data_IF_729466498700
#
_entry.id   IF_729466498700
#
_cell.length_a   1.000
_cell.length_b   1.000
_cell.length_c   1.000
_cell.angle_alpha   90.00
_cell.angle_beta   90.00
_cell.angle_gamma   90.00
#
_symmetry.space_group_name_H-M   'P 1'
#
loop_
_entity.id
_entity.type
_entity.pdbx_description
1 polymer ?
#
# COMPACT_ATOMS: atom_id res chain seq x y z
N UNK A 1 -46.55 -17.58 -6.17
CA UNK A 1 -44.53 -18.03 -5.51
C UNK A 1 -45.02 -17.17 -5.13
N UNK A 2 -45.14 -15.85 -3.99
CA UNK A 2 -44.36 -14.89 -3.53
C UNK A 2 -42.57 -14.74 -3.20
N UNK A 3 -42.10 -13.89 -3.90
CA UNK A 3 -40.59 -13.38 -3.23
C UNK A 3 -41.04 -12.81 -1.92
N UNK A 4 -40.24 -13.00 -0.90
CA UNK A 4 -40.08 -12.47 0.34
C UNK A 4 -38.90 -11.56 -0.11
N UNK A 5 -39.07 -10.24 -0.31
CA UNK A 5 -37.99 -9.36 -0.32
C UNK A 5 -37.27 -9.14 0.96
N UNK A 6 -36.32 -10.21 0.90
CA UNK A 6 -35.34 -9.74 2.60
C UNK A 6 -35.20 -8.21 2.80
N UNK A 7 -34.84 -8.02 3.64
CA UNK A 7 -34.38 -6.78 4.39
C UNK A 7 -33.45 -6.00 3.95
N UNK A 8 -32.67 -5.68 3.10
CA UNK A 8 -31.68 -5.05 2.65
C UNK A 8 -30.33 -5.80 3.81
N UNK A 9 -29.72 -6.61 3.64
CA UNK A 9 -28.65 -6.97 4.75
C UNK A 9 -27.76 -5.99 4.51
N UNK A 10 -27.19 -5.45 5.89
CA UNK A 10 -26.46 -3.92 6.52
C UNK A 10 -25.26 -5.06 6.10
N UNK A 11 -25.19 -5.81 6.25
CA UNK A 11 -23.22 -6.46 5.83
C UNK A 11 -23.32 -6.84 4.37
N UNK A 12 -23.81 -6.28 3.79
CA UNK A 12 -24.19 -6.36 2.11
C UNK A 12 -23.98 -5.00 1.56
N UNK A 13 -24.05 -3.81 2.40
CA UNK A 13 -23.77 -2.70 2.56
C UNK A 13 -22.75 -2.13 3.51
N UNK A 14 -21.88 -2.89 3.41
CA UNK A 14 -20.26 -2.67 3.63
C UNK A 14 -19.36 -2.78 2.43
N UNK A 15 -18.75 -1.72 2.38
CA UNK A 15 -17.87 -1.56 0.71
C UNK A 15 -17.31 -2.92 0.70
N UNK A 16 -17.50 -3.63 -0.30
CA UNK A 16 -16.94 -4.47 -1.08
C UNK A 16 -15.86 -3.93 -1.83
N UNK A 17 -14.75 -3.76 -0.41
CA UNK A 17 -13.12 -3.51 -1.14
C UNK A 17 -12.52 -2.77 -2.36
N UNK A 18 -13.85 -1.94 -2.42
CA UNK A 18 -13.76 -0.74 -3.93
C UNK A 18 -12.73 0.41 -3.39
N UNK A 19 -11.49 0.17 -2.68
CA UNK A 19 -10.91 1.14 -2.55
C UNK A 19 -10.40 2.37 -3.87
N UNK A 20 -10.83 1.87 -4.83
CA UNK A 20 -10.60 3.09 -6.15
C UNK A 20 -11.88 3.38 -7.01
N UNK A 21 -12.74 3.62 -6.78
CA UNK A 21 -14.71 3.31 -7.77
C UNK A 21 -14.18 4.16 -9.38
N UNK A 22 -13.02 5.30 -9.58
CA UNK A 22 -13.11 5.99 -10.38
C UNK A 22 -11.97 5.44 -11.39
N UNK A 23 -11.17 4.45 -10.69
CA UNK A 23 -10.31 3.79 -11.77
C UNK A 23 -9.19 4.53 -11.44
N UNK A 24 -8.88 5.63 -10.70
CA UNK A 24 -8.21 6.38 -11.43
C UNK A 24 -6.10 5.75 -10.02
N UNK A 25 -6.50 5.65 -9.05
CA UNK A 25 -5.40 4.65 -8.44
C UNK A 25 -4.19 4.47 -9.57
N UNK A 26 -3.94 3.84 -10.70
CA UNK A 26 -3.15 3.60 -11.67
C UNK A 26 -2.72 4.66 -11.83
N UNK A 27 -2.91 5.59 -12.52
CA UNK A 27 -2.70 6.98 -13.23
C UNK A 27 -1.80 7.54 -12.13
N UNK A 28 -1.68 8.03 -10.53
CA UNK A 28 -1.31 8.38 -10.08
C UNK A 28 -0.27 7.25 -9.15
N UNK A 29 -0.49 5.98 -9.54
CA UNK A 29 0.66 5.27 -9.03
C UNK A 29 1.69 5.32 -9.77
N UNK A 30 1.22 5.64 -10.95
CA UNK A 30 2.73 5.66 -12.22
C UNK A 30 3.52 6.88 -11.98
N UNK A 31 3.11 7.93 -11.79
CA UNK A 31 4.06 9.41 -11.50
C UNK A 31 4.36 9.12 -10.02
N UNK A 32 3.54 8.50 -9.06
CA UNK A 32 4.66 7.80 -8.03
C UNK A 32 6.10 7.32 -7.81
N UNK A 33 5.50 6.15 -8.89
CA UNK A 33 7.53 6.04 -9.41
C UNK A 33 8.24 6.61 -9.95
N UNK A 34 7.81 7.51 -10.62
CA UNK A 34 9.11 8.24 -11.46
C UNK A 34 9.74 9.18 -10.19
N UNK A 35 8.85 9.66 -8.84
CA UNK A 35 9.96 9.61 -7.55
C UNK A 35 10.29 8.60 -6.90
N UNK A 36 9.54 7.96 -6.45
CA UNK A 36 9.94 6.73 -5.63
C UNK A 36 9.52 5.47 -6.21
N UNK A 37 10.89 5.00 -7.08
CA UNK A 37 10.56 3.99 -8.01
C UNK A 37 10.04 2.60 -7.11
N UNK A 38 10.63 2.09 -5.94
CA UNK A 38 10.67 0.84 -5.34
C UNK A 38 9.32 0.69 -3.93
N UNK A 39 9.02 1.97 -3.51
CA UNK A 39 7.87 1.46 -3.22
C UNK A 39 6.14 1.89 -3.33
N UNK A 40 5.38 1.18 -2.24
CA UNK A 40 4.11 0.84 -3.07
C UNK A 40 3.58 1.93 -1.51
N UNK A 41 2.07 2.49 -1.19
CA UNK A 41 1.54 2.63 -0.22
C UNK A 41 1.50 1.85 1.10
N UNK A 42 1.31 0.52 0.66
CA UNK A 42 1.93 -0.30 1.97
C UNK A 42 2.80 -1.20 2.30
N UNK A 43 3.83 -0.89 1.55
CA UNK A 43 5.42 -1.21 2.12
C UNK A 43 6.42 0.11 2.92
N UNK A 44 5.58 0.27 3.79
CA UNK A 44 6.36 2.06 4.52
C UNK A 44 6.73 1.80 5.80
N UNK A 45 7.32 0.14 6.02
CA UNK A 45 7.85 -0.46 7.07
C UNK A 45 8.79 -1.21 6.96
N UNK A 46 9.84 -0.82 7.69
CA UNK A 46 11.52 -1.53 7.11
C UNK A 46 11.09 -2.93 8.55
N UNK A 47 9.92 -3.28 8.73
CA UNK A 47 10.15 -4.45 9.75
C UNK A 47 9.65 -5.22 8.77
N UNK A 48 8.74 -5.04 8.01
CA UNK A 48 8.27 -6.07 7.31
C UNK A 48 9.74 -6.97 6.14
N UNK A 49 10.40 -5.84 5.86
CA UNK A 49 11.31 -6.28 4.87
C UNK A 49 12.36 -6.83 5.76
N UNK A 50 12.40 -6.67 6.47
CA UNK A 50 13.30 -7.73 8.19
C UNK A 50 13.06 -9.04 7.81
N UNK A 51 11.69 -9.17 8.44
CA UNK A 51 10.78 -10.37 8.51
C UNK A 51 10.85 -11.46 7.27
N UNK A 52 11.03 -10.60 5.51
CA UNK A 52 10.99 -10.90 4.27
C UNK A 52 12.43 -11.52 4.35
N UNK A 53 13.62 -11.04 4.19
CA UNK A 53 14.44 -10.80 3.78
C UNK A 53 15.25 -12.22 5.20
N UNK A 54 15.07 -11.66 6.28
CA UNK A 54 15.40 -13.01 7.30
C UNK A 54 14.99 -14.56 7.10
N UNK A 55 13.42 -14.76 6.95
CA UNK A 55 12.92 -15.88 6.21
C UNK A 55 13.69 -16.17 4.53
N UNK A 56 14.10 -15.25 3.75
CA UNK A 56 14.51 -16.04 2.91
C UNK A 56 16.16 -16.19 2.86
N UNK A 57 16.64 -15.63 3.54
CA UNK A 57 18.06 -16.19 4.19
C UNK A 57 18.57 -16.88 4.80
N UNK A 58 17.50 -17.76 5.78
CA UNK A 58 17.32 -19.11 6.16
C UNK A 58 17.28 -19.96 5.23
N UNK A 59 16.19 -19.96 4.33
CA UNK A 59 15.41 -21.09 3.80
C UNK A 59 16.10 -21.75 3.13
N UNK A 60 17.41 -22.22 2.18
CA UNK A 60 18.22 -22.55 2.05
C UNK A 60 19.44 -23.62 2.81
N UNK A 61 19.52 -23.29 4.15
CA UNK A 61 19.65 -23.52 5.06
C UNK A 61 18.79 -24.93 5.51
N UNK A 62 17.67 -23.99 6.16
CA UNK A 62 16.48 -24.80 6.55
C UNK A 62 15.82 -26.00 5.44
N UNK A 63 15.86 -25.81 4.05
CA UNK A 63 15.50 -26.85 3.22
C UNK A 63 16.24 -28.02 3.08
N UNK A 64 17.57 -27.63 3.20
CA UNK A 64 18.81 -28.50 2.86
C UNK A 64 18.68 -29.65 4.32
N UNK A 65 18.62 -28.88 5.45
CA UNK A 65 18.94 -29.55 6.64
C UNK A 65 17.25 -30.47 6.63
N UNK A 66 16.09 -30.06 6.28
CA UNK A 66 15.12 -31.24 6.78
C UNK A 66 14.32 -31.60 5.16
N UNK A 67 15.52 -31.56 3.99
CA UNK A 67 15.31 -31.71 2.68
C UNK A 67 13.81 -31.57 1.88
N UNK A 68 13.69 -30.05 2.17
CA UNK A 68 12.05 -29.27 1.79
C UNK A 68 12.53 -29.26 0.44
N UNK A 69 10.94 -29.68 -0.25
CA UNK A 69 11.47 -29.31 -1.79
C UNK A 69 11.22 -27.74 -1.98
N UNK A 70 11.25 -27.20 -3.11
CA UNK A 70 11.47 -25.78 -3.63
C UNK A 70 10.26 -24.99 -3.24
N UNK A 71 9.00 -25.68 -4.09
CA UNK A 71 7.67 -25.63 -3.48
C UNK A 71 7.04 -25.21 -2.23
N UNK A 72 7.86 -25.74 -0.98
CA UNK A 72 7.67 -25.42 0.42
C UNK A 72 8.24 -24.14 0.71
N UNK A 73 8.85 -23.56 0.12
CA UNK A 73 9.11 -21.97 0.50
C UNK A 73 7.96 -20.73 0.99
N UNK A 74 6.91 -20.52 0.06
CA UNK A 74 5.80 -20.19 0.45
C UNK A 74 5.07 -20.93 1.41
N UNK A 75 4.45 -21.66 1.85
CA UNK A 75 4.52 -22.17 2.91
C UNK A 75 5.32 -22.18 4.49
N UNK A 76 6.48 -22.55 4.64
CA UNK A 76 7.65 -21.83 5.60
C UNK A 76 7.40 -20.68 5.84
N UNK A 77 7.12 -19.43 4.11
CA UNK A 77 7.70 -18.58 4.66
C UNK A 77 5.99 -17.67 5.86
N UNK A 78 4.95 -18.47 5.12
CA UNK A 78 3.86 -18.11 5.91
C UNK A 78 4.09 -18.19 7.59
N UNK A 79 4.73 -19.62 7.77
CA UNK A 79 4.71 -20.12 8.92
C UNK A 79 5.51 -19.08 10.01
N UNK A 80 6.80 -18.54 9.42
CA UNK A 80 7.99 -17.71 9.61
C UNK A 80 7.63 -16.29 9.92
N UNK A 81 6.58 -15.71 9.46
CA UNK A 81 5.55 -14.60 9.06
C UNK A 81 5.04 -14.97 10.64
N UNK A 82 4.42 -15.63 10.58
CA UNK A 82 3.37 -15.93 12.04
C UNK A 82 4.70 -15.88 12.93
N UNK A 83 5.56 -16.85 13.07
CA UNK A 83 6.27 -16.74 14.70
C UNK A 83 6.53 -15.12 15.11
N UNK A 84 7.35 -14.64 13.83
CA UNK A 84 7.67 -13.44 13.88
C UNK A 84 6.85 -12.46 14.93
N UNK A 85 5.25 -12.05 14.10
CA UNK A 85 4.32 -11.01 14.41
C UNK A 85 3.52 -11.70 15.92
N UNK A 86 3.58 -13.36 16.14
CA UNK A 86 3.41 -13.52 17.64
C UNK A 86 4.55 -12.83 18.27
N UNK A 87 5.90 -13.28 17.96
CA UNK A 87 6.81 -13.38 19.18
C UNK A 87 7.30 -11.54 19.06
N UNK A 88 6.54 -10.27 18.27
CA UNK A 88 6.76 -9.05 18.84
C UNK A 88 5.56 -8.91 19.66
N UNK A 89 4.04 -9.43 19.31
CA UNK A 89 3.19 -9.12 20.07
C UNK A 89 3.20 -9.99 21.69
N UNK A 90 4.11 -10.42 21.98
CA UNK A 90 4.62 -11.27 23.06
C UNK A 90 5.42 -10.45 24.12
N UNK A 91 6.20 -9.87 23.47
CA UNK A 91 7.33 -9.09 23.49
C UNK A 91 7.19 -7.50 23.74
N UNK A 92 5.27 -7.41 22.77
CA UNK A 92 5.36 -5.80 23.05
C UNK A 92 6.38 -5.32 22.37
N UNK A 93 6.69 -5.26 21.07
CA UNK A 93 7.50 -4.62 20.06
C UNK A 93 6.53 -3.58 19.55
N UNK A 94 7.42 -2.33 19.06
CA UNK A 94 6.85 -1.40 18.41
C UNK A 94 7.00 -1.59 17.35
N UNK A 95 7.25 -2.90 16.26
CA UNK A 95 6.98 -3.71 15.33
C UNK A 95 5.66 -3.58 14.65
N UNK A 96 5.23 -3.10 13.24
CA UNK A 96 4.13 -2.60 12.70
C UNK A 96 4.19 -4.04 11.64
N UNK A 97 3.89 -5.18 11.51
CA UNK A 97 3.73 -5.67 10.76
C UNK A 97 2.28 -6.34 10.34
N UNK A 98 1.90 -6.68 9.19
CA UNK A 98 0.54 -7.50 8.77
C UNK A 98 -0.15 -7.75 9.99
N UNK A 99 -1.56 -8.19 10.37
CA UNK A 99 -2.07 -8.77 11.22
C UNK A 99 -1.74 -8.68 12.32
N UNK A 100 -0.69 -7.72 13.11
CA UNK A 100 -0.26 -7.61 14.49
C UNK A 100 -1.16 -7.34 15.60
N UNK A 101 -2.33 -6.55 14.73
CA UNK A 101 -3.23 -5.66 15.98
C UNK A 101 -4.51 -6.97 16.36
N UNK A 102 -4.60 -7.55 15.34
CA UNK A 102 -5.37 -9.06 15.90
C UNK A 102 -5.06 -10.02 16.55
N UNK A 103 -3.68 -9.82 17.28
CA UNK A 103 -2.91 -10.85 18.34
C UNK A 103 -3.34 -10.35 19.61
N UNK A 104 -3.95 -11.46 20.27
CA UNK A 104 -4.03 -10.66 21.84
C UNK A 104 -3.02 -11.44 22.22
N UNK A 105 -2.83 -10.80 23.51
CA UNK A 105 -1.53 -11.63 24.68
C UNK A 105 -1.79 -12.19 25.91
N UNK A 106 -3.01 -13.44 25.43
CA UNK A 106 -3.05 -14.30 25.92
C UNK A 106 -3.14 -15.25 25.92
N UNK A 107 -3.45 -15.50 24.53
CA UNK A 107 -3.85 -17.10 23.72
C UNK A 107 -2.67 -18.11 23.63
N UNK A 108 -2.32 -19.45 23.65
CA UNK A 108 -1.48 -20.23 22.84
C UNK A 108 -0.83 -19.56 21.55
N UNK A 109 0.37 -19.79 21.74
CA UNK A 109 1.14 -19.16 20.09
C UNK A 109 1.04 -20.24 19.05
N UNK A 110 -0.43 -20.51 18.59
CA UNK A 110 -0.23 -21.87 17.16
C UNK A 110 0.25 -20.60 15.91
N UNK A 111 1.15 -21.78 15.31
CA UNK A 111 1.47 -21.21 13.76
C UNK A 111 1.16 -22.79 13.09
N UNK A 112 0.17 -22.34 11.85
CA UNK A 112 -0.15 -23.26 11.16
C UNK A 112 -0.28 -22.71 9.73
N UNK A 113 -0.78 -23.82 8.78
CA UNK A 113 -0.96 -23.62 7.38
C UNK A 113 -2.55 -23.37 7.04
N UNK A 114 -3.17 -24.11 8.12
CA UNK A 114 -4.90 -23.70 7.77
C UNK A 114 -5.50 -22.47 7.83
N UNK A 115 -6.06 -22.16 6.90
CA UNK A 115 -6.91 -20.85 7.32
C UNK A 115 -7.42 -19.98 9.05
N UNK A 116 -7.60 -20.78 9.66
CA UNK A 116 -8.03 -20.21 11.38
C UNK A 116 -6.58 -19.72 11.50
N UNK A 117 -4.93 -20.52 11.03
CA UNK A 117 -3.75 -19.69 12.10
C UNK A 117 -3.76 -18.92 11.45
N UNK A 118 -3.81 -18.68 10.78
CA UNK A 118 -3.43 -16.63 9.32
C UNK A 118 -3.75 -15.92 10.18
N UNK A 119 -2.68 -15.07 10.13
CA UNK A 119 -2.87 -13.70 11.08
C UNK A 119 -3.78 -12.47 9.94
N UNK A 120 -3.83 -13.56 8.71
CA UNK A 120 -5.09 -11.87 8.41
C UNK A 120 -5.72 -13.19 6.97
N UNK A 121 -7.01 -12.62 6.48
CA UNK A 121 -7.77 -13.57 5.65
C UNK A 121 -6.71 -13.26 4.44
N UNK A 122 -6.41 -14.05 3.47
CA UNK A 122 -5.27 -14.11 2.09
C UNK A 122 -4.20 -13.95 2.95
N UNK A 123 -3.44 -14.36 3.70
CA UNK A 123 -2.17 -13.90 4.32
C UNK A 123 -0.79 -14.10 3.20
N UNK A 124 -0.75 -15.00 1.99
CA UNK A 124 -0.24 -14.88 1.34
C UNK A 124 -0.01 -13.40 0.57
N UNK A 125 -1.27 -12.94 0.39
CA UNK A 125 -1.43 -11.28 -0.31
C UNK A 125 -1.40 -10.30 0.50
N UNK A 126 -2.14 -10.56 1.79
CA UNK A 126 -2.02 -9.35 2.61
C UNK A 126 -0.98 -9.28 3.16
N UNK A 127 -0.22 -10.13 3.51
CA UNK A 127 0.55 -10.16 4.62
C UNK A 127 2.01 -10.05 3.93
N UNK A 128 3.27 -10.32 4.92
CA UNK A 128 4.60 -9.40 4.73
C UNK A 128 4.92 -9.74 2.85
N UNK A 129 5.03 -11.42 2.35
CA UNK A 129 4.95 -11.57 1.33
C UNK A 129 4.30 -11.16 0.08
N UNK A 130 3.30 -10.60 0.51
CA UNK A 130 2.41 -9.75 -0.94
C UNK A 130 2.45 -8.60 -0.84
N UNK A 131 2.90 -7.62 0.37
CA UNK A 131 3.23 -6.83 0.17
C UNK A 131 4.49 -6.09 -0.03
N UNK A 132 5.82 -7.24 0.56
CA UNK A 132 7.17 -6.61 0.84
C UNK A 132 7.98 -7.33 -0.74
N UNK A 133 7.39 -8.10 -0.70
CA UNK A 133 8.37 -9.66 -1.95
C UNK A 133 8.54 -8.55 -3.37
N UNK A 134 7.98 -7.75 -4.06
CA UNK A 134 7.72 -7.39 -5.17
C UNK A 134 8.45 -6.22 -4.92
N UNK A 135 8.80 -5.30 -4.46
CA UNK A 135 9.16 -4.18 -4.07
C UNK A 135 10.92 -4.55 -3.49
N UNK A 136 11.09 -5.47 -2.80
CA UNK A 136 12.04 -6.05 -2.55
C UNK A 136 12.78 -6.83 -3.65
N UNK A 137 12.17 -7.15 -4.47
CA UNK A 137 12.55 -7.45 -5.72
C UNK A 137 13.08 -6.28 -6.73
N UNK A 138 12.65 -5.37 -6.74
CA UNK A 138 12.32 -4.45 -7.63
C UNK A 138 13.53 -3.14 -7.02
N UNK A 139 13.59 -3.84 -5.82
CA UNK A 139 15.05 -2.78 -4.82
C UNK A 139 16.23 -3.36 -5.42
N UNK A 140 16.15 -4.60 -5.66
CA UNK A 140 17.48 -5.49 -5.99
C UNK A 140 17.78 -6.17 -4.41
N UNK A 141 17.08 -6.22 -3.37
CA UNK A 141 17.15 -6.59 -2.33
C UNK A 141 17.12 -8.25 -2.62
N UNK A 142 16.46 -8.86 -3.12
CA UNK A 142 16.46 -10.46 -3.87
C UNK A 142 16.55 -10.48 -5.29
N UNK A 143 16.50 -11.30 -5.73
CA UNK A 143 16.27 -11.78 -7.29
C UNK A 143 14.85 -12.51 -7.79
N UNK A 144 14.91 -12.87 -9.08
CA UNK A 144 13.66 -13.53 -9.42
C UNK A 144 13.27 -14.39 -8.65
N UNK A 145 14.23 -15.77 -8.33
CA UNK A 145 14.09 -16.83 -7.24
C UNK A 145 14.14 -16.83 -5.85
N UNK A 146 13.91 -14.81 -5.65
CA UNK A 146 14.05 -15.13 -4.35
C UNK A 146 15.65 -14.93 -3.39
N UNK A 147 16.34 -15.31 -3.49
CA UNK A 147 17.95 -15.62 -3.39
C UNK A 147 18.07 -13.66 -2.88
N UNK A 148 18.36 -13.80 -1.43
CA UNK A 148 18.81 -12.23 -0.76
C UNK A 148 20.10 -11.99 -1.28
N UNK A 149 20.40 -11.08 -1.23
CA UNK A 149 21.57 -10.77 -1.81
C UNK A 149 22.82 -10.94 -0.69
N UNK A 150 24.22 -11.22 -1.12
CA UNK A 150 24.89 -12.21 -0.35
C UNK A 150 25.52 -11.66 0.68
N UNK A 151 25.84 -10.17 1.04
CA UNK A 151 26.20 -8.98 1.46
C UNK A 151 25.20 -9.01 2.77
N UNK A 152 23.69 -9.27 2.35
CA UNK A 152 22.79 -9.18 3.72
C UNK A 152 22.39 -10.62 4.40
N UNK A 153 22.54 -11.62 3.34
CA UNK A 153 22.36 -12.93 3.99
C UNK A 153 24.01 -13.48 5.20
N UNK A 154 25.09 -12.83 4.41
CA UNK A 154 26.13 -13.06 5.81
C UNK A 154 25.80 -12.40 7.08
N UNK A 155 25.19 -11.01 7.42
CA UNK A 155 24.56 -10.42 8.07
C UNK A 155 23.84 -11.08 9.12
N UNK A 156 22.63 -11.90 8.33
CA UNK A 156 21.39 -12.57 9.23
C UNK A 156 22.30 -13.87 9.09
N UNK A 157 23.13 -14.92 8.97
CA UNK A 157 23.11 -16.09 9.47
C UNK A 157 23.84 -15.90 10.12
N UNK A 158 24.99 -15.02 10.78
CA UNK A 158 26.12 -14.91 11.68
C UNK A 158 25.14 -14.82 12.96
N UNK A 159 24.09 -14.47 13.14
CA UNK A 159 22.65 -14.46 14.36
C UNK A 159 21.99 -15.27 14.22
N UNK A 160 21.59 -16.22 14.14
CA UNK A 160 20.85 -17.18 13.44
C UNK A 160 20.91 -18.53 14.49
N UNK A 161 21.30 -18.29 15.45
CA UNK A 161 21.46 -20.00 16.35
C UNK A 161 20.27 -19.70 16.76
N UNK A 162 19.52 -19.42 17.57
CA UNK A 162 17.86 -19.11 18.14
C UNK A 162 17.10 -19.34 17.01
N UNK A 163 16.88 -18.65 15.73
CA UNK A 163 16.05 -19.08 15.21
C UNK A 163 15.81 -20.68 14.22
N UNK A 164 17.31 -21.34 14.79
CA UNK A 164 16.95 -22.33 14.45
C UNK A 164 16.59 -23.41 15.46
N UNK A 165 16.54 -22.93 16.77
CA UNK A 165 15.57 -23.45 17.68
C UNK A 165 13.91 -23.72 16.87
N UNK A 166 13.51 -22.98 16.19
CA UNK A 166 12.07 -22.83 15.45
C UNK A 166 12.16 -24.13 14.44
N UNK A 167 13.41 -24.32 13.90
CA UNK A 167 13.02 -25.47 12.70
C UNK A 167 12.39 -26.60 12.83
N UNK A 168 12.74 -27.10 13.94
CA UNK A 168 11.85 -28.79 14.78
C UNK A 168 10.38 -28.42 14.54
N UNK A 169 9.85 -27.23 14.74
CA UNK A 169 8.45 -26.81 14.66
C UNK A 169 8.15 -26.50 13.22
N UNK A 170 9.26 -25.47 12.75
CA UNK A 170 8.47 -25.16 11.36
C UNK A 170 8.62 -27.10 10.17
N UNK A 171 9.66 -27.37 10.57
CA UNK A 171 9.54 -28.51 9.63
C UNK A 171 8.02 -29.72 9.81
N UNK A 172 8.17 -29.82 11.41
CA UNK A 172 6.80 -30.27 11.57
C UNK A 172 5.69 -29.92 11.05
N UNK A 173 5.04 -28.80 11.59
CA UNK A 173 4.05 -27.84 10.58
C UNK A 173 4.00 -27.71 9.27
N UNK A 174 5.08 -28.15 8.45
CA UNK A 174 5.23 -27.94 6.88
C UNK A 174 4.65 -29.41 6.80
N UNK A 175 5.23 -30.88 7.01
CA UNK A 175 5.15 -32.15 6.79
C UNK A 175 4.03 -32.67 7.17
N UNK A 176 3.14 -31.94 8.40
CA UNK A 176 2.25 -32.32 8.57
C UNK A 176 0.79 -31.49 8.18
N UNK A 177 0.64 -32.38 6.31
CA UNK A 177 -0.62 -31.26 5.69
C UNK A 177 -1.74 -31.74 6.41
N UNK A 178 -1.67 -31.91 7.35
CA UNK A 178 -3.24 -32.19 8.28
C UNK A 178 -2.75 -31.73 9.98
N UNK A 179 -3.63 -30.78 10.09
CA UNK A 179 -4.62 -30.27 11.43
C UNK A 179 -3.35 -30.14 12.65
N UNK A 180 -2.38 -30.49 12.75
CA UNK A 180 -0.71 -29.91 14.17
C UNK A 180 -0.87 -28.74 14.38
N UNK A 181 -1.40 -27.82 15.26
CA UNK A 181 -1.15 -26.51 15.17
C UNK A 181 0.23 -26.91 16.46
N UNK A 182 0.88 -27.07 15.86
CA UNK A 182 2.31 -26.42 16.77
C UNK A 182 2.57 -24.94 17.96
N UNK A 183 2.22 -25.98 18.86
CA UNK A 183 2.57 -24.93 20.24
C UNK A 183 3.88 -24.08 20.62
N UNK A 184 4.31 -23.48 20.75
CA UNK A 184 5.18 -22.65 20.67
C UNK A 184 5.44 -22.14 22.32
N UNK A 185 5.92 -23.15 22.99
CA UNK A 185 6.08 -22.96 24.45
C UNK A 185 6.51 -21.38 25.30
N UNK A 186 5.60 -20.98 25.81
CA UNK A 186 5.34 -19.21 26.47
C UNK A 186 7.23 -19.25 27.22
N UNK A 187 7.96 -20.57 27.48
CA UNK A 187 9.00 -20.17 27.81
C UNK A 187 10.40 -20.14 26.73
N UNK A 188 10.73 -20.85 26.11
CA UNK A 188 11.34 -20.97 24.84
C UNK A 188 11.58 -20.23 23.96
N UNK A 189 9.98 -19.27 23.95
CA UNK A 189 9.85 -18.07 22.82
C UNK A 189 10.36 -16.74 23.29
N UNK A 190 10.74 -16.59 24.70
CA UNK A 190 11.13 -15.48 25.29
C UNK A 190 12.57 -15.10 25.00
N UNK A 191 13.57 -16.04 24.37
CA UNK A 191 15.05 -16.27 24.00
C UNK A 191 14.81 -16.16 22.66
N UNK A 192 13.73 -16.69 21.88
CA UNK A 192 13.74 -16.95 20.82
C UNK A 192 13.56 -14.95 19.98
N UNK A 193 12.47 -14.50 20.77
CA UNK A 193 12.35 -13.24 20.58
C UNK A 193 12.57 -12.62 20.76
N UNK A 194 13.92 -12.70 21.92
CA UNK A 194 14.56 -11.53 22.52
C UNK A 194 15.97 -11.89 20.88
N UNK A 195 16.12 -13.01 20.30
CA UNK A 195 17.37 -12.88 19.60
C UNK A 195 16.75 -12.43 18.35
N UNK A 196 15.21 -13.16 17.63
CA UNK A 196 15.03 -12.07 16.78
C UNK A 196 14.67 -10.42 16.99
N UNK A 197 14.70 -10.04 17.89
CA UNK A 197 14.30 -8.82 18.50
C UNK A 197 16.12 -7.82 18.30
N UNK A 198 17.08 -8.81 18.67
CA UNK A 198 18.10 -8.34 18.24
C UNK A 198 18.83 -8.18 16.96
N UNK A 199 18.14 -9.35 16.24
CA UNK A 199 18.81 -9.45 14.92
C UNK A 199 17.52 -8.24 14.15
N UNK A 200 16.89 -7.28 14.26
CA UNK A 200 16.09 -6.61 13.78
C UNK A 200 16.86 -5.64 14.63
N UNK A 201 16.81 -4.71 15.90
CA UNK A 201 17.62 -3.61 16.27
C UNK A 201 18.66 -3.70 15.68
N UNK A 202 19.24 -4.04 14.53
CA UNK A 202 20.72 -3.80 13.65
C UNK A 202 20.57 -2.38 12.99
N UNK A 203 21.17 -1.57 13.32
CA UNK A 203 21.60 -0.29 12.22
C UNK A 203 22.02 -0.64 10.99
N UNK A 204 22.97 -1.71 10.81
CA UNK A 204 23.51 -2.33 9.43
C UNK A 204 22.99 -2.20 8.83
N UNK A 205 21.45 -3.13 9.33
CA UNK A 205 20.64 -3.94 8.29
C UNK A 205 19.67 -2.75 7.84
N UNK A 206 19.41 -1.84 8.20
CA UNK A 206 18.44 -0.57 7.98
C UNK A 206 19.32 0.27 6.95
N UNK A 207 20.49 0.16 7.27
CA UNK A 207 21.49 0.96 5.73
C UNK A 207 21.64 0.20 4.62
N UNK A 208 21.37 -1.54 5.11
CA UNK A 208 21.31 -2.08 3.14
C UNK A 208 19.84 -2.16 2.77
N UNK A 209 19.15 -2.36 3.79
CA UNK A 209 17.57 -2.07 3.08
C UNK A 209 17.27 -0.73 2.53
N UNK A 210 17.60 0.11 3.13
CA UNK A 210 17.00 1.74 2.86
C UNK A 210 17.91 2.20 1.70
N UNK A 211 19.45 2.23 1.62
CA UNK A 211 20.07 2.35 0.24
C UNK A 211 19.59 2.43 -1.16
N UNK A 212 18.86 0.82 -1.03
CA UNK A 212 18.33 0.49 -2.58
C UNK A 212 17.10 1.31 -3.23
N UNK A 213 16.32 2.10 -1.90
CA UNK A 213 15.51 2.76 -2.16
C UNK A 213 15.59 4.17 -2.69
N UNK A 214 16.91 4.58 -2.32
CA UNK A 214 17.67 5.69 -2.89
C UNK A 214 18.12 5.71 -4.38
N UNK A 215 18.46 4.77 -4.40
CA UNK A 215 18.90 4.35 -6.09
C UNK A 215 18.19 4.74 -7.17
N UNK A 216 17.75 5.38 -7.63
CA UNK A 216 17.09 5.44 -8.45
C UNK A 216 17.74 4.82 -9.84
N UNK A 217 16.75 3.94 -10.82
CA UNK A 217 17.00 3.50 -12.17
C UNK A 217 17.28 4.23 -12.86
N UNK A 218 17.59 5.88 -12.94
CA UNK A 218 18.37 7.27 -13.55
C UNK A 218 18.52 7.83 -12.66
N UNK A 219 19.82 8.52 -13.32
CA UNK A 219 21.43 8.84 -12.25
C UNK A 219 20.45 10.33 -11.98
N UNK A 220 19.51 10.31 -11.08
CA UNK A 220 18.88 11.76 -10.13
C UNK A 220 19.87 11.91 -8.79
N UNK A 221 20.12 13.26 -8.66
CA UNK A 221 20.85 13.07 -7.38
C UNK A 221 19.89 12.78 -5.95
N UNK A 222 19.73 11.77 -5.46
CA UNK A 222 19.34 10.86 -4.81
C UNK A 222 19.53 11.77 -3.44
N UNK A 223 20.69 12.33 -3.07
CA UNK A 223 21.03 13.20 -2.08
C UNK A 223 20.19 14.69 -1.82
N UNK A 224 19.42 14.81 -2.64
CA UNK A 224 18.63 16.27 -2.57
C UNK A 224 17.57 15.82 -2.06
N UNK A 225 16.41 15.00 -2.32
CA UNK A 225 15.12 13.98 -2.24
C UNK A 225 15.62 13.34 -0.76
N UNK A 226 16.77 13.12 -0.50
CA UNK A 226 17.07 12.19 1.22
C UNK A 226 17.31 13.44 1.99
N UNK A 227 17.61 14.57 1.45
CA UNK A 227 18.19 15.50 2.01
C UNK A 227 16.89 16.42 2.75
N UNK A 228 15.83 17.13 1.94
CA UNK A 228 14.62 17.56 1.90
C UNK A 228 13.58 16.56 2.75
N UNK A 229 13.64 15.00 2.75
CA UNK A 229 13.19 14.76 3.96
C UNK A 229 13.35 14.57 5.15
N UNK A 230 15.04 14.57 5.66
CA UNK A 230 15.36 14.45 6.54
C UNK A 230 15.17 15.74 7.32
N UNK A 231 15.03 16.72 6.53
CA UNK A 231 14.34 18.52 7.20
C UNK A 231 13.23 17.91 7.67
N UNK A 232 12.39 17.15 6.38
CA UNK A 232 10.57 17.27 6.92
C UNK A 232 10.10 16.34 7.96
N UNK A 233 11.30 15.48 8.44
CA UNK A 233 11.24 14.49 9.91
C UNK A 233 11.48 15.30 11.17
N UNK A 234 12.10 16.60 11.20
CA UNK A 234 11.94 17.58 12.11
C UNK A 234 10.92 18.80 11.86
N UNK A 235 10.18 18.58 11.70
CA UNK A 235 8.79 19.31 11.31
C UNK A 235 7.77 18.97 10.74
N UNK A 236 7.41 17.18 11.57
CA UNK A 236 6.51 16.52 11.37
C UNK A 236 5.03 17.06 12.16
N UNK A 237 3.86 17.02 11.14
CA UNK A 237 3.35 16.13 10.60
C UNK A 237 4.11 15.99 9.06
N UNK A 238 3.93 15.11 8.33
CA UNK A 238 4.60 15.38 6.92
C UNK A 238 3.52 15.85 6.14
N UNK A 239 3.48 16.47 5.08
CA UNK A 239 2.36 17.00 4.27
C UNK A 239 2.53 16.75 2.61
N UNK A 240 2.11 15.76 2.17
CA UNK A 240 3.22 15.66 0.69
C UNK A 240 2.86 16.34 0.09
N UNK A 241 1.71 17.38 -0.17
CA UNK A 241 1.37 18.61 -0.73
C UNK A 241 2.52 19.61 -0.59
N UNK A 242 2.58 19.83 0.52
CA UNK A 242 3.13 20.98 1.05
C UNK A 242 4.82 20.85 0.63
N UNK A 243 5.34 19.46 0.39
CA UNK A 243 6.39 18.98 0.41
C UNK A 243 6.82 19.31 -1.34
N UNK A 244 5.69 18.68 -2.21
CA UNK A 244 6.14 18.61 -3.54
C UNK A 244 6.09 20.34 -3.83
N UNK A 245 4.97 21.19 -3.26
CA UNK A 245 4.78 22.75 -3.82
C UNK A 245 6.35 23.64 -2.65
N UNK A 246 6.98 22.80 -2.20
CA UNK A 246 8.28 23.84 -1.55
C UNK A 246 8.96 24.14 -3.07
N UNK A 247 9.52 25.35 -3.06
CA UNK A 247 9.91 26.48 -4.16
C UNK A 247 12.09 26.26 -3.30
N UNK A 248 12.07 24.97 -3.25
CA UNK A 248 13.30 24.98 -2.83
C UNK A 248 14.26 24.42 -4.16
N UNK A 249 15.40 25.06 -3.68
CA UNK A 249 16.64 25.06 -4.90
C UNK A 249 17.61 23.39 -5.22
N UNK A 250 17.00 22.72 -4.37
CA UNK A 250 17.49 21.28 -4.14
C UNK A 250 16.36 20.10 -4.74
N UNK A 251 15.09 20.92 -5.26
CA UNK A 251 14.22 20.31 -6.20
C UNK A 251 14.38 21.04 -7.52
N UNK A 252 14.65 21.95 -7.51
CA UNK A 252 14.80 22.67 -9.13
C UNK A 252 14.99 21.51 -10.35
N UNK A 253 16.11 20.63 -9.83
CA UNK A 253 16.57 19.35 -10.77
C UNK A 253 15.65 18.51 -10.89
N UNK A 254 14.57 18.10 -10.22
CA UNK A 254 13.22 17.30 -10.43
C UNK A 254 12.04 18.37 -10.88
N UNK A 255 11.92 19.95 -10.68
CA UNK A 255 10.77 20.26 -10.88
C UNK A 255 10.25 19.57 -12.18
N UNK A 256 10.40 19.28 -13.49
CA UNK A 256 10.25 18.11 -14.66
C UNK A 256 8.78 16.98 -13.70
N UNK A 257 9.44 16.00 -12.69
CA UNK A 257 8.75 14.89 -12.21
C UNK A 257 7.55 16.27 -11.30
N UNK A 258 7.98 16.82 -10.47
CA UNK A 258 6.51 17.67 -9.45
C UNK A 258 5.55 18.14 -10.31
N UNK A 259 6.29 18.50 -11.44
CA UNK A 259 4.81 19.57 -12.18
C UNK A 259 4.04 18.42 -12.65
N UNK A 260 4.60 17.24 -13.17
CA UNK A 260 3.83 16.49 -13.96
C UNK A 260 2.84 15.63 -12.65
N UNK A 261 3.01 15.64 -11.48
CA UNK A 261 2.08 15.70 -10.34
C UNK A 261 0.93 16.63 -9.63
N UNK A 262 2.01 17.72 -10.18
CA UNK A 262 1.21 18.68 -9.96
C UNK A 262 -0.22 19.03 -10.64
N UNK A 263 0.42 18.92 -12.23
CA UNK A 263 -0.50 18.89 -13.15
C UNK A 263 -1.37 17.75 -13.13
N UNK A 264 -1.32 16.43 -12.71
CA UNK A 264 -2.04 15.56 -12.58
C UNK A 264 -3.36 15.67 -11.67
N UNK A 265 -2.45 15.71 -10.05
CA UNK A 265 -3.03 15.61 -9.00
C UNK A 265 -4.31 16.56 -9.25
N UNK A 266 -4.31 17.74 -9.46
CA UNK A 266 -5.25 18.67 -9.18
C UNK A 266 -6.54 18.12 -10.09
N UNK A 267 -6.19 17.64 -10.97
CA UNK A 267 -7.73 17.32 -12.06
C UNK A 267 -8.28 15.84 -11.40
N UNK A 268 -7.11 15.25 -11.03
CA UNK A 268 -7.87 13.37 -10.34
C UNK A 268 -8.44 13.79 -9.09
N UNK A 269 -7.75 14.77 -8.21
CA UNK A 269 -8.37 15.09 -6.97
C UNK A 269 -9.65 15.45 -6.99
N UNK A 270 -9.85 16.74 -7.48
CA UNK A 270 -11.05 17.36 -8.08
C UNK A 270 -12.15 16.36 -8.52
N UNK A 271 -11.97 15.72 -9.78
CA UNK A 271 -12.93 14.46 -10.04
C UNK A 271 -13.14 13.54 -9.01
N UNK A 272 -12.04 12.81 -8.02
CA UNK A 272 -12.45 11.91 -7.18
C UNK A 272 -13.77 12.85 -6.17
N UNK A 273 -13.38 13.95 -5.59
CA UNK A 273 -14.34 14.68 -4.92
C UNK A 273 -15.50 15.01 -5.55
N UNK A 274 -15.67 15.58 -6.74
CA UNK A 274 -17.34 15.49 -7.15
C UNK A 274 -17.85 13.81 -7.32
N UNK A 275 -16.81 12.76 -7.37
CA UNK A 275 -17.75 11.55 -7.17
C UNK A 275 -17.88 11.22 -5.78
N UNK A 276 -17.05 11.46 -4.58
CA UNK A 276 -17.72 11.39 -3.62
C UNK A 276 -18.92 12.55 -3.00
N UNK A 277 -18.59 13.89 -3.30
CA UNK A 277 -19.45 14.12 -3.05
C UNK A 277 -21.16 13.72 -3.42
N UNK A 278 -21.00 13.16 -5.08
CA UNK A 278 -22.36 12.80 -5.68
C UNK A 278 -22.95 11.15 -4.98
N UNK A 279 -21.89 10.50 -3.98
CA UNK A 279 -21.84 9.77 -3.21
C UNK A 279 -22.33 10.07 -1.76
N UNK A 280 -22.65 11.45 -1.20
CA UNK A 280 -22.68 11.71 -0.01
C UNK A 280 -24.58 11.90 -0.15
N UNK A 281 -25.43 11.46 -0.88
CA UNK A 281 -26.42 11.75 -0.28
C UNK A 281 -27.35 13.31 -0.31
N UNK A 282 -26.70 14.32 -0.82
CA UNK A 282 -26.92 15.33 -0.40
C UNK A 282 -27.93 15.98 -1.98
N UNK A 283 -27.61 14.97 -2.85
CA UNK A 283 -28.57 15.52 -4.02
C UNK A 283 -29.49 13.90 -4.29
N UNK A 284 -30.65 14.10 -5.17
CA UNK A 284 -31.22 13.51 -5.29
C UNK A 284 -31.36 12.70 -7.22
N UNK A 285 -30.84 13.39 -7.78
CA UNK A 285 -30.75 13.45 -9.58
C UNK A 285 -29.41 14.01 -10.24
N UNK A 286 -29.03 14.45 -11.24
CA UNK A 286 -28.56 14.40 -12.10
C UNK A 286 -28.61 16.03 -12.02
N UNK A 287 -30.23 16.53 -12.27
CA UNK A 287 -30.30 17.85 -12.28
C UNK A 287 -29.98 18.78 -10.71
N UNK A 288 -30.42 18.27 -9.63
CA UNK A 288 -30.28 18.78 -8.31
C UNK A 288 -29.02 18.86 -7.84
N UNK A 289 -28.47 17.94 -8.01
CA UNK A 289 -27.01 17.50 -8.24
C UNK A 289 -25.99 18.96 -9.24
N UNK A 290 -26.37 19.01 -9.82
CA UNK A 290 -25.78 20.03 -11.49
C UNK A 290 -25.88 21.31 -10.46
N UNK A 291 -27.05 21.48 -10.21
CA UNK A 291 -27.81 23.09 -9.13
C UNK A 291 -26.79 22.92 -8.04
N UNK A 292 -26.33 22.27 -6.92
CA UNK A 292 -25.54 22.01 -5.69
C UNK A 292 -24.72 22.15 -5.78
N UNK A 293 -23.58 21.86 -6.96
CA UNK A 293 -22.39 21.17 -7.69
C UNK A 293 -21.63 22.68 -7.62
N UNK A 294 -20.82 23.14 -6.29
CA UNK A 294 -19.91 24.08 -6.27
C UNK A 294 -18.81 23.90 -6.93
N UNK A 295 -18.95 24.09 -7.73
CA UNK A 295 -17.40 24.02 -8.83
C UNK A 295 -17.77 25.08 -9.84
N UNK A 296 -15.90 25.79 -10.18
CA UNK A 296 -15.65 26.57 -11.14
C UNK A 296 -15.63 25.53 -12.27
N UNK A 297 -16.51 25.65 -13.30
CA UNK A 297 -15.98 24.95 -14.49
C UNK A 297 -14.45 25.32 -15.36
N UNK A 298 -14.59 26.29 -15.72
CA UNK A 298 -12.95 26.97 -16.29
C UNK A 298 -12.40 26.46 -15.61
N UNK A 299 -11.78 27.02 -14.45
CA UNK A 299 -10.73 26.33 -14.04
C UNK A 299 -10.43 24.82 -14.43
N UNK A 300 -11.77 24.27 -13.84
CA UNK A 300 -11.38 23.11 -14.15
C UNK A 300 -11.48 22.33 -15.45
N UNK A 301 -11.47 22.82 -16.55
CA UNK A 301 -11.01 23.07 -17.62
C UNK A 301 -9.49 23.26 -18.34
N UNK A 302 -9.59 24.56 -17.56
CA UNK A 302 -8.11 24.86 -17.08
C UNK A 302 -7.40 23.28 -16.51
N UNK A 303 -7.80 23.15 -15.76
CA UNK A 303 -7.01 21.98 -14.89
C UNK A 303 -7.14 20.46 -15.71
N UNK A 304 -7.87 20.32 -16.53
CA UNK A 304 -8.44 19.06 -17.70
C UNK A 304 -6.91 19.45 -18.65
N UNK A 305 -6.78 21.31 -19.05
CA UNK A 305 -5.45 21.33 -20.34
C UNK A 305 -4.49 20.98 -19.57
N UNK A 306 -3.36 21.08 -18.29
CA UNK A 306 -2.35 20.94 -17.32
C UNK A 306 -2.33 19.49 -17.24
N UNK A 307 -3.72 18.00 -17.04
CA UNK A 307 -3.64 16.93 -16.84
C UNK A 307 -3.41 16.21 -18.28
N UNK A 308 -3.40 16.97 -19.22
CA UNK A 308 -2.96 16.42 -20.45
C UNK A 308 -1.13 16.83 -20.85
N UNK A 309 -1.27 17.55 -20.21
CA UNK A 309 0.40 17.83 -20.05
C UNK A 309 0.79 17.09 -18.93
N UNK A 310 0.40 16.22 -18.12
CA UNK A 310 1.09 15.33 -17.36
C UNK A 310 2.40 14.20 -17.51
N UNK A 311 2.15 14.50 -18.49
CA UNK A 311 3.67 13.21 -19.01
C UNK A 311 3.09 11.97 -19.21
N UNK A 312 3.48 11.37 -20.25
CA UNK A 312 3.68 10.01 -20.93
C UNK A 312 3.06 8.71 -20.15
N UNK A 313 2.00 7.99 -20.32
CA UNK A 313 2.02 6.91 -20.01
C UNK A 313 1.79 5.72 -20.50
N UNK A 314 2.47 4.45 -20.60
CA UNK A 314 3.07 3.46 -21.35
C UNK A 314 1.69 3.40 -21.65
N UNK A 315 1.97 2.85 -23.61
CA UNK A 315 0.73 2.98 -24.35
C UNK A 315 0.06 1.66 -23.88
N UNK A 316 -1.20 1.58 -23.98
CA UNK A 316 -2.04 -0.38 -23.62
C UNK A 316 -1.79 -0.72 -22.06
N UNK A 317 -1.14 -0.18 -21.21
CA UNK A 317 -1.31 0.16 -19.56
C UNK A 317 -2.54 0.65 -18.98
N UNK A 318 -3.17 0.06 -18.06
CA UNK A 318 -4.13 0.60 -17.13
C UNK A 318 -3.84 1.79 -17.09
N UNK A 319 -3.16 2.46 -16.34
CA UNK A 319 -2.73 4.17 -16.71
C UNK A 319 -3.33 4.97 -17.63
N UNK A 320 -2.97 4.14 -18.69
CA UNK A 320 -2.92 4.72 -20.23
C UNK A 320 -4.63 4.74 -20.69
N UNK A 321 -5.36 4.19 -20.52
CA UNK A 321 -6.73 3.46 -20.63
C UNK A 321 -7.64 4.20 -19.29
N UNK A 322 -7.10 4.36 -18.26
CA UNK A 322 -8.20 5.24 -17.21
C UNK A 322 -7.60 6.67 -17.43
N UNK A 323 -6.44 7.29 -17.91
CA UNK A 323 -6.01 8.70 -19.02
C UNK A 323 -7.10 9.14 -19.96
N UNK A 324 -7.14 8.40 -20.47
CA UNK A 324 -8.16 8.65 -21.78
C UNK A 324 -9.66 8.75 -21.72
N UNK A 325 -10.10 7.78 -20.14
CA UNK A 325 -11.89 8.24 -20.24
C UNK A 325 -11.78 9.21 -19.19
N UNK A 326 -10.54 9.75 -18.16
CA UNK A 326 -10.53 11.04 -17.66
C UNK A 326 -10.67 12.08 -18.57
N UNK A 327 -9.69 11.81 -19.60
CA UNK A 327 -9.46 13.14 -20.68
C UNK A 327 -11.02 13.48 -21.26
N UNK A 328 -11.73 12.19 -21.81
CA UNK A 328 -13.37 12.05 -22.67
C UNK A 328 -14.47 12.65 -21.65
N UNK A 329 -14.21 13.19 -20.36
CA UNK A 329 -15.31 13.86 -19.34
C UNK A 329 -15.81 14.87 -20.23
N UNK A 330 -16.84 14.97 -19.79
CA UNK A 330 -17.59 15.76 -20.68
C UNK A 330 -17.76 17.36 -19.59
N UNK A 331 -17.15 18.26 -20.04
CA UNK A 331 -17.06 19.56 -19.36
C UNK A 331 -17.93 20.79 -20.16
N UNK A 332 -18.53 20.34 -21.00
CA UNK A 332 -19.46 21.64 -21.45
C UNK A 332 -20.66 21.84 -20.01
N UNK A 333 -21.09 21.49 -19.13
CA UNK A 333 -21.88 21.53 -18.53
C UNK A 333 -21.59 20.94 -17.00
N UNK A 334 -22.40 21.55 -15.61
CA UNK A 334 -21.61 20.39 -14.52
C UNK A 334 -22.96 19.43 -14.74
N UNK A 335 -24.17 19.11 -15.43
CA UNK A 335 -24.97 18.04 -15.75
C UNK A 335 -24.43 16.99 -16.89
N UNK A 336 -23.66 17.83 -17.63
CA UNK A 336 -23.02 16.77 -18.54
C UNK A 336 -21.94 15.82 -17.82
N UNK A 337 -20.94 16.96 -17.31
CA UNK A 337 -19.86 16.23 -16.14
C UNK A 337 -20.59 15.57 -15.33
N UNK A 338 -21.44 15.24 -14.83
CA UNK A 338 -22.21 14.35 -13.49
C UNK A 338 -22.26 12.94 -14.23
N UNK A 339 -22.99 13.31 -15.73
CA UNK A 339 -23.24 11.75 -16.70
C UNK A 339 -22.15 11.37 -17.14
N UNK A 340 -21.10 12.20 -17.38
CA UNK A 340 -20.02 11.24 -17.69
C UNK A 340 -19.32 10.89 -16.71
N UNK A 341 -19.18 11.54 -15.26
CA UNK A 341 -18.66 10.54 -14.32
C UNK A 341 -19.44 9.45 -13.84
N UNK A 342 -20.40 9.48 -13.91
CA UNK A 342 -21.26 8.23 -13.55
C UNK A 342 -21.03 7.47 -14.26
N UNK A 343 -20.71 7.78 -15.77
CA UNK A 343 -20.93 6.67 -17.31
C UNK A 343 -19.58 5.43 -16.56
N UNK A 344 -18.24 6.62 -16.55
CA UNK A 344 -17.02 6.24 -15.61
C UNK A 344 -17.07 5.15 -14.92
N UNK A 345 -17.91 5.59 -13.80
CA UNK A 345 -17.63 4.86 -12.59
C UNK A 345 -17.98 3.28 -13.01
N UNK A 346 -19.69 3.10 -13.49
CA UNK A 346 -20.61 2.37 -14.07
C UNK A 346 -19.17 1.29 -15.13
N UNK A 347 -18.66 2.08 -15.86
CA UNK A 347 -17.79 1.13 -16.42
C UNK A 347 -16.52 0.39 -16.08
N UNK A 348 -15.78 1.42 -15.10
CA UNK A 348 -14.83 0.68 -13.97
C UNK A 348 -15.44 -0.32 -13.36
N UNK A 349 -16.52 0.00 -12.47
CA UNK A 349 -17.33 -1.34 -11.51
C UNK A 349 -17.63 -2.37 -12.46
N UNK A 350 -17.98 -2.49 -13.29
CA UNK A 350 -18.38 -3.28 -14.74
C UNK A 350 -17.19 -4.48 -14.87
N UNK A 351 -15.84 -3.36 -15.24
CA UNK A 351 -14.75 -4.23 -15.94
C UNK A 351 -13.59 -4.61 -14.70
N UNK A 352 -14.01 -4.69 -13.42
CA UNK A 352 -13.68 -5.43 -12.41
C UNK A 352 -14.99 -6.36 -11.57
N UNK A 353 -15.99 -6.65 -12.11
CA UNK A 353 -17.10 -7.62 -11.73
C UNK A 353 -17.77 -7.04 -10.67
N UNK A 354 -17.86 -5.81 -10.08
CA UNK A 354 -18.56 -5.36 -8.85
C UNK A 354 -19.90 -4.56 -9.44
N UNK A 355 -20.56 -4.25 -8.46
CA UNK A 355 -21.42 -3.15 -8.33
C UNK A 355 -21.24 -1.73 -8.33
N UNK A 356 -21.60 -0.98 -9.36
CA UNK A 356 -21.67 0.43 -9.01
C UNK A 356 -21.76 0.94 -7.95
N UNK A 357 -21.28 1.85 -6.94
CA UNK A 357 -21.62 2.70 -5.90
C UNK A 357 -22.75 3.54 -6.04
N UNK A 358 -23.12 3.96 -6.98
CA UNK A 358 -24.54 4.88 -7.23
C UNK A 358 -24.91 4.78 -8.49
N UNK A 359 -25.72 4.99 -9.03
CA UNK A 359 -26.46 4.61 -10.37
C UNK A 359 -27.75 5.70 -10.50
N UNK A 360 -28.38 5.70 -11.46
CA UNK A 360 -29.51 6.34 -11.92
C UNK A 360 -30.65 5.31 -11.91
N UNK A 361 -31.60 5.14 -10.99
CA UNK A 361 -32.93 4.42 -11.52
C UNK A 361 -34.40 5.50 -11.17
N UNK A 362 -34.75 5.15 -12.12
CA UNK A 362 -36.02 5.91 -12.24
C UNK A 362 -35.80 7.77 -12.34
N UNK A 363 -34.81 7.94 -12.42
CA UNK A 363 -34.12 8.93 -13.01
C UNK A 363 -33.53 9.79 -11.29
N UNK A 364 -33.47 9.17 -10.42
CA UNK A 364 -33.04 8.98 -9.30
C UNK A 364 -32.05 8.78 -8.99
N UNK A 365 -30.72 8.88 -7.86
CA UNK A 365 -29.20 8.38 -7.36
C UNK A 365 -30.06 7.12 -7.04
N UNK A 366 -29.45 6.29 -7.11
CA UNK A 366 -29.60 4.93 -6.25
C UNK A 366 -27.73 4.79 -5.83
N UNK A 367 -28.08 5.55 -4.17
CA UNK A 367 -26.29 4.99 -3.59
C UNK A 367 -26.16 3.98 -2.82
N UNK A 368 -25.62 3.16 -3.15
CA UNK A 368 -25.09 1.63 -2.68
C UNK A 368 -24.15 1.99 -1.27
N UNK A 369 -23.40 3.03 -1.79
CA UNK A 369 -22.30 2.91 -0.37
C UNK A 369 -21.97 4.54 -0.49
N UNK A 370 -22.43 4.49 0.43
CA UNK A 370 -22.34 6.12 1.19
C UNK A 370 -21.34 7.01 1.19
N UNK A 371 -21.18 7.91 1.27
CA UNK A 371 -19.52 8.71 1.46
C UNK A 371 -19.75 9.74 2.19
N UNK A 372 -18.50 9.98 2.80
CA UNK A 372 -19.03 11.67 3.31
C UNK A 372 -18.72 12.84 2.48
N UNK A 373 -18.78 13.73 2.56
CA UNK A 373 -18.79 14.99 2.00
C UNK A 373 -17.24 15.55 1.57
N UNK A 374 -16.57 15.69 0.45
CA UNK A 374 -15.29 16.28 0.41
C UNK A 374 -15.46 17.10 1.48
N UNK A 375 -13.89 17.35 2.29
CA UNK A 375 -13.42 18.76 2.56
C UNK A 375 -13.77 19.77 2.21
N UNK A 376 -13.42 20.58 2.84
CA UNK A 376 -13.47 22.19 2.29
C UNK A 376 -12.42 22.21 1.12
N UNK A 377 -12.42 22.97 -0.36
CA UNK A 377 -11.29 23.21 -1.22
C UNK A 377 -11.09 22.00 -1.61
N UNK A 378 -11.40 20.79 -1.91
CA UNK A 378 -11.74 19.72 -2.40
C UNK A 378 -11.79 19.73 -3.63
N UNK A 379 -12.99 20.89 -3.61
CA UNK A 379 -14.00 20.66 -5.36
C UNK A 379 -12.89 22.09 -5.81
N UNK A 380 -12.06 22.85 -5.17
CA UNK A 380 -11.57 23.52 -6.09
C UNK A 380 -9.79 23.19 -6.93
N UNK A 381 -10.50 23.06 -8.05
CA UNK A 381 -8.92 22.39 -8.49
C UNK A 381 -7.48 23.20 -8.17
N UNK A 382 -7.98 24.05 -7.86
CA UNK A 382 -6.38 25.24 -7.58
C UNK A 382 -5.59 24.53 -6.54
N UNK A 383 -6.68 23.95 -5.47
CA UNK A 383 -6.30 23.57 -4.14
C UNK A 383 -6.34 21.92 -3.59
N UNK A 384 -7.17 21.26 -4.99
CA UNK A 384 -7.30 20.17 -4.40
C UNK A 384 -6.03 18.76 -4.49
N UNK A 385 -6.07 18.04 -3.81
CA UNK A 385 -5.15 17.22 -3.36
C UNK A 385 -5.13 16.23 -2.25
N UNK A 386 -5.18 15.02 -3.21
CA UNK A 386 -5.69 13.42 -1.96
C UNK A 386 -4.67 12.44 -2.17
N UNK A 387 -3.39 12.29 -3.34
CA UNK A 387 -3.01 11.65 -3.49
C UNK A 387 -1.66 11.67 -2.51
N UNK A 388 -0.87 10.94 -1.91
CA UNK A 388 0.15 11.12 -1.57
C UNK A 388 1.64 10.56 -2.24
N UNK A 389 1.45 9.88 -3.47
CA UNK A 389 2.15 9.35 -4.63
C UNK A 389 3.02 9.09 -3.94
N UNK A 390 2.81 7.67 -2.82
CA UNK A 390 4.00 7.11 -1.60
C UNK A 390 5.10 8.03 -1.44
N UNK A 391 5.03 9.49 -0.86
CA UNK A 391 5.57 10.24 -0.57
C UNK A 391 5.98 9.98 1.36
N UNK A 392 4.56 9.70 1.43
CA UNK A 392 4.25 9.51 2.94
C UNK A 392 5.25 7.95 3.30
N UNK A 393 4.91 7.05 2.87
CA UNK A 393 5.50 5.76 2.46
C UNK A 393 7.15 6.16 3.12
N UNK A 394 7.68 6.95 1.52
CA UNK A 394 8.94 7.04 2.08
C UNK A 394 9.53 7.57 3.19
N UNK A 395 8.74 9.01 3.35
CA UNK A 395 8.94 9.60 4.77
C UNK A 395 8.85 8.94 5.94
N UNK A 396 8.29 7.80 6.07
CA UNK A 396 8.04 6.49 7.36
C UNK A 396 9.20 6.07 7.20
N UNK A 397 9.53 5.17 5.55
CA UNK A 397 10.66 4.73 5.79
C UNK A 397 11.91 5.52 6.18
N UNK A 398 12.28 6.77 5.95
CA UNK A 398 13.28 7.45 6.28
C UNK A 398 13.29 7.93 7.53
N UNK A 399 12.32 7.70 8.34
CA UNK A 399 12.21 8.32 9.63
C UNK A 399 12.29 7.13 10.32
N UNK A 400 12.04 5.97 10.53
CA UNK A 400 12.76 4.80 11.08
C UNK A 400 13.72 4.47 10.81
N UNK A 401 14.79 4.73 9.29
CA UNK A 401 15.91 4.44 9.10
C UNK A 401 16.57 5.58 10.43
N UNK A 402 16.42 6.72 10.36
CA UNK A 402 16.90 7.68 11.16
C UNK A 402 16.84 7.49 12.75
N UNK A 403 15.62 7.05 13.22
CA UNK A 403 15.55 6.86 14.98
C UNK A 403 16.30 5.84 14.89
N UNK A 404 16.58 4.92 13.93
CA UNK A 404 17.81 3.37 13.99
C UNK A 404 18.75 4.17 14.29
N UNK A 405 19.04 4.94 13.50
CA UNK A 405 20.85 5.71 13.77
C UNK A 405 21.35 6.65 14.93
N UNK A 406 20.35 7.49 15.23
CA UNK A 406 20.50 8.30 16.63
C UNK A 406 20.79 7.80 17.77
N UNK A 407 20.99 6.10 17.80
CA UNK A 407 21.12 5.21 19.21
C UNK A 407 22.49 4.78 18.92
N UNK A 408 23.02 5.28 18.03
CA UNK A 408 24.72 5.04 17.96
C UNK A 408 25.15 6.67 18.70
#
# INVERSE_FOLDING_TARGET
MFYMMTEKDEDLLRPLNGRDPMGILPIWQHRARDVVPHITAASRHLDGFHVLLAALAWWPEFANTYKQPAKQLTPYFLLVEQAFARACTLNKTTWNLPGKRRLTTGNPVFIGLKPEHHLLGGQLQNGVWGIYRSVAESAGLIDGNNAVKPDIVGKIRNKSEAVKGLWPALDKALNQQSMETVKIAERPSHHLVGELSNIIEMNPFAKLIYNPFLAPAKPVPTTSVVALMREQIRLDPFNPETFVLQDNALIKDRLGVFKHIIKCERYIATIESIFDWLCSGLSTNVEDAAGKLRINMDILRSALGDFRGSGEYPSGSLAYKRKIMLERLNLSSKKRLIETILDMHKDVSESRNNMPWITIESGRFDIVVLRGPPAEGQLNPISAWRNSYYLDSFFNLTKQFYKAGVRE
#
